data_IF_100850223204
#
_entry.id   IF_100850223204
#
_cell.length_a   1.000
_cell.length_b   1.000
_cell.length_c   1.000
_cell.angle_alpha   90.00
_cell.angle_beta   90.00
_cell.angle_gamma   90.00
#
_symmetry.space_group_name_H-M   'P 1'
#
loop_
_entity.id
_entity.type
_entity.pdbx_description
1 polymer ?
#
# COMPACT_ATOMS: atom_id res chain seq x y z
N UNK A 1 -13.94 3.06 -0.71
CA UNK A 1 -13.07 3.96 -0.05
C UNK A 1 -11.42 3.71 0.35
N UNK A 2 -11.04 2.33 0.77
CA UNK A 2 -9.50 1.40 0.87
C UNK A 2 -8.96 1.81 -0.12
N UNK A 3 -9.89 1.52 -1.57
CA UNK A 3 -8.76 1.99 -3.21
C UNK A 3 -8.79 3.02 -3.70
N UNK A 4 -9.41 4.12 -2.86
CA UNK A 4 -9.34 5.80 -2.81
C UNK A 4 -7.85 6.29 -2.30
N UNK A 5 -8.07 5.59 -0.75
CA UNK A 5 -7.03 6.28 0.04
C UNK A 5 -5.64 5.30 -0.83
N UNK A 6 -5.42 4.58 -1.29
CA UNK A 6 -4.48 3.72 -1.83
C UNK A 6 -4.16 4.56 -2.82
N UNK A 7 -4.95 4.50 -3.44
CA UNK A 7 -4.68 5.50 -4.77
C UNK A 7 -4.30 7.02 -4.83
N UNK A 8 -4.80 7.58 -3.64
CA UNK A 8 -4.13 8.99 -3.11
C UNK A 8 -2.55 8.64 -3.10
N UNK A 9 -2.68 8.04 -1.64
CA UNK A 9 -1.12 7.86 -1.31
C UNK A 9 -0.31 7.19 -2.24
N UNK A 10 -0.62 6.23 -2.88
CA UNK A 10 0.37 6.19 -4.14
C UNK A 10 0.74 7.15 -5.01
N UNK A 11 -0.35 7.59 -5.74
CA UNK A 11 0.24 8.80 -6.92
C UNK A 11 0.88 9.67 -5.98
N UNK A 12 0.84 10.28 -4.88
CA UNK A 12 1.48 11.12 -4.16
C UNK A 12 2.89 10.79 -4.07
N UNK A 13 3.24 9.40 -2.99
CA UNK A 13 4.66 8.69 -3.34
C UNK A 13 5.76 9.08 -4.52
N UNK A 14 4.15 8.14 -5.50
CA UNK A 14 4.95 8.20 -7.15
C UNK A 14 5.49 9.45 -7.73
N UNK A 15 4.52 10.77 -7.70
CA UNK A 15 4.73 12.06 -8.08
C UNK A 15 6.37 12.50 -7.43
N UNK A 16 6.18 12.23 -6.06
CA UNK A 16 7.58 12.81 -5.23
C UNK A 16 8.68 12.41 -6.11
N UNK A 17 8.96 10.81 -6.00
CA UNK A 17 9.84 10.44 -6.41
C UNK A 17 10.50 10.71 -8.10
N UNK A 18 9.78 10.94 -8.63
CA UNK A 18 9.73 11.22 -10.49
C UNK A 18 9.39 12.37 -9.97
N UNK A 19 9.64 13.88 -9.43
CA UNK A 19 9.45 15.55 -9.31
C UNK A 19 10.56 16.21 -10.11
N UNK A 20 11.88 15.55 -9.82
CA UNK A 20 13.28 15.52 -10.51
C UNK A 20 13.01 15.44 -12.09
N UNK A 21 12.19 14.37 -12.43
CA UNK A 21 12.39 13.81 -13.91
C UNK A 21 11.51 14.56 -14.49
N UNK A 22 10.29 14.94 -13.91
CA UNK A 22 9.04 15.84 -14.36
C UNK A 22 9.61 17.35 -14.71
N UNK A 23 10.69 18.08 -13.84
CA UNK A 23 11.18 18.85 -13.39
C UNK A 23 12.10 19.31 -15.00
N UNK A 24 12.84 17.69 -15.32
CA UNK A 24 13.69 17.71 -16.08
C UNK A 24 13.03 17.86 -17.39
N UNK A 25 11.97 17.02 -17.63
CA UNK A 25 11.49 16.96 -19.24
C UNK A 25 10.60 18.32 -19.34
N UNK A 26 9.82 19.14 -18.33
CA UNK A 26 9.33 20.57 -18.59
C UNK A 26 10.78 21.38 -19.14
N UNK A 27 11.99 21.10 -18.41
CA UNK A 27 12.65 21.95 -19.37
C UNK A 27 13.20 22.11 -20.06
N UNK A 28 13.20 20.20 -20.54
CA UNK A 28 14.01 19.96 -21.91
C UNK A 28 12.48 19.83 -23.06
N UNK A 29 11.28 20.02 -22.94
CA UNK A 29 10.18 20.31 -23.51
C UNK A 29 9.50 20.52 -23.12
N UNK A 30 8.41 22.00 -23.98
CA UNK A 30 7.43 22.89 -23.77
C UNK A 30 6.19 22.06 -22.81
N UNK A 31 6.62 20.87 -22.18
CA UNK A 31 5.06 19.63 -21.52
C UNK A 31 5.76 18.37 -20.97
N UNK A 32 5.28 17.65 -20.00
CA UNK A 32 5.87 16.46 -19.74
C UNK A 32 5.49 15.39 -21.06
N UNK A 33 6.31 15.26 -20.91
CA UNK A 33 6.52 14.15 -21.80
C UNK A 33 5.59 12.63 -21.74
N UNK A 34 4.36 12.41 -22.79
CA UNK A 34 3.15 11.52 -22.55
C UNK A 34 4.60 10.06 -22.05
N UNK A 35 5.30 9.70 -22.46
CA UNK A 35 6.14 8.33 -22.18
C UNK A 35 6.66 8.41 -20.38
N UNK A 36 6.89 9.33 -19.90
CA UNK A 36 6.93 10.01 -18.83
C UNK A 36 5.59 9.47 -17.83
N UNK A 37 4.51 10.30 -18.30
CA UNK A 37 3.39 10.29 -17.57
C UNK A 37 2.72 9.33 -17.69
N UNK A 38 2.67 8.09 -18.50
CA UNK A 38 2.32 6.82 -19.09
C UNK A 38 2.75 5.98 -18.35
N UNK A 39 4.29 5.66 -17.96
CA UNK A 39 4.97 5.12 -17.01
C UNK A 39 4.32 5.24 -15.32
N UNK A 40 4.73 6.78 -15.49
CA UNK A 40 4.14 6.67 -14.02
C UNK A 40 2.25 6.51 -13.81
N UNK A 41 1.84 6.87 -14.43
CA UNK A 41 0.17 6.35 -14.49
C UNK A 41 0.26 4.50 -14.44
N UNK A 42 0.90 3.69 -14.99
CA UNK A 42 1.05 2.11 -15.22
C UNK A 42 1.71 1.74 -13.44
N UNK A 43 2.77 2.12 -13.48
CA UNK A 43 3.19 2.08 -12.29
C UNK A 43 2.91 2.25 -10.89
N UNK A 44 1.75 3.37 -10.84
CA UNK A 44 0.69 3.56 -9.82
C UNK A 44 -0.49 2.97 -9.92
N UNK A 45 -0.73 2.46 -11.26
CA UNK A 45 -1.88 1.52 -11.06
C UNK A 45 -1.90 0.60 -11.00
N UNK A 46 -0.33 -0.23 -11.08
CA UNK A 46 0.12 -1.76 -10.51
C UNK A 46 -0.04 -1.90 -9.10
N UNK A 47 0.68 -0.94 -8.53
CA UNK A 47 1.05 -0.81 -7.29
C UNK A 47 -0.36 -0.54 -6.24
N UNK A 48 -1.45 0.39 -6.70
CA UNK A 48 -2.69 0.30 -6.40
C UNK A 48 -3.46 -1.02 -6.29
N UNK A 49 -3.22 -1.70 -7.33
CA UNK A 49 -3.70 -3.03 -7.54
C UNK A 49 -2.99 -4.14 -6.43
N UNK A 50 -1.93 -3.89 -6.67
CA UNK A 50 -1.19 -5.21 -6.13
C UNK A 50 -1.64 -5.00 -4.00
N UNK A 51 -1.14 -3.40 -3.74
CA UNK A 51 -1.59 -2.88 -2.44
C UNK A 51 -2.75 -3.33 -1.69
N UNK A 52 -4.15 -3.05 -2.40
CA UNK A 52 -5.31 -3.32 -2.37
C UNK A 52 -5.78 -4.46 -1.95
N UNK A 53 -5.20 -5.66 -2.63
CA UNK A 53 -5.68 -7.26 -2.61
C UNK A 53 -5.70 -7.62 -0.80
N UNK A 54 -5.14 -7.46 0.14
CA UNK A 54 -4.73 -8.13 1.12
C UNK A 54 -6.20 -7.25 1.95
N UNK A 55 -6.26 -5.94 1.95
CA UNK A 55 -7.39 -4.86 2.42
C UNK A 55 -8.60 -5.44 2.02
N UNK A 56 -9.13 -5.11 1.07
CA UNK A 56 -10.21 -5.73 0.03
C UNK A 56 -10.54 -7.32 0.45
N UNK A 57 -9.07 -8.11 0.70
CA UNK A 57 -10.17 -9.67 0.85
C UNK A 57 -10.68 -9.42 2.90
N UNK A 58 -9.81 -8.64 3.09
CA UNK A 58 -10.01 -8.40 4.63
C UNK A 58 -11.40 -7.80 4.90
N UNK A 59 -11.64 -6.97 3.77
CA UNK A 59 -12.71 -6.31 4.31
C UNK A 59 -13.71 -7.31 4.19
N UNK A 60 -13.93 -8.26 3.15
CA UNK A 60 -14.94 -8.75 2.28
C UNK A 60 -15.72 -9.46 3.07
N UNK A 61 -14.41 -10.32 4.01
CA UNK A 61 -14.77 -11.10 5.36
C UNK A 61 -15.58 -10.46 6.29
N UNK A 62 -15.66 -9.36 6.33
CA UNK A 62 -16.22 -8.20 7.39
C UNK A 62 -15.29 -7.80 8.46
N UNK A 63 -14.31 -7.91 8.20
CA UNK A 63 -12.80 -7.41 9.22
C UNK A 63 -12.76 -6.10 8.96
N UNK A 64 -13.70 -5.86 8.52
CA UNK A 64 -13.08 -3.91 8.35
C UNK A 64 -12.00 -3.31 9.23
N UNK A 65 -12.06 -3.17 10.56
CA UNK A 65 -10.95 -3.11 11.06
C UNK A 65 -9.91 -2.78 10.96
N UNK A 66 -9.34 -4.39 10.67
CA UNK A 66 -7.88 -5.10 10.15
C UNK A 66 -7.71 -4.52 9.07
N UNK A 67 -8.92 -4.26 8.05
CA UNK A 67 -8.70 -4.27 6.74
C UNK A 67 -8.12 -2.54 6.33
N UNK A 68 -8.81 -1.66 7.44
CA UNK A 68 -7.90 -0.64 7.24
C UNK A 68 -5.83 -0.43 8.42
N UNK A 69 -6.09 -1.75 9.12
CA UNK A 69 -5.01 -1.68 9.73
C UNK A 69 -3.82 -2.08 8.63
N UNK A 70 -4.49 -2.90 7.81
CA UNK A 70 -3.41 -4.00 6.88
C UNK A 70 -2.64 -3.07 5.73
N UNK A 71 -3.96 -2.10 5.72
CA UNK A 71 -3.62 -0.72 4.48
C UNK A 71 -2.49 0.20 5.19
N UNK A 72 -2.69 0.26 6.14
CA UNK A 72 -1.80 1.40 6.88
C UNK A 72 -0.25 0.93 6.96
N UNK A 73 0.01 -0.52 7.38
CA UNK A 73 1.32 -1.06 7.25
C UNK A 73 2.15 -1.36 5.71
N UNK A 74 0.74 -1.64 5.08
CA UNK A 74 1.18 -1.73 3.30
C UNK A 74 1.72 -0.79 2.93
N UNK A 75 1.18 0.50 3.03
CA UNK A 75 1.32 2.07 2.96
C UNK A 75 2.61 2.21 3.19
N UNK A 76 3.07 1.92 4.91
CA UNK A 76 4.26 2.36 5.38
C UNK A 76 5.26 1.38 5.04
N UNK A 77 5.26 0.09 4.41
CA UNK A 77 6.24 -0.68 3.78
C UNK A 77 5.97 -0.26 2.34
N UNK A 78 5.37 0.00 1.46
CA UNK A 78 5.48 1.15 0.18
C UNK A 78 6.20 2.13 0.22
N UNK A 79 6.42 3.02 1.39
CA UNK A 79 7.34 4.59 1.32
C UNK A 79 8.42 3.75 1.33
N UNK A 80 8.61 2.89 2.22
CA UNK A 80 10.24 2.43 2.84
C UNK A 80 10.59 1.46 1.47
N UNK A 81 10.10 0.85 1.01
CA UNK A 81 11.01 0.16 -0.75
C UNK A 81 10.74 1.13 -1.32
N UNK A 82 9.75 2.32 -1.64
CA UNK A 82 10.06 3.20 -3.08
C UNK A 82 11.29 4.05 -2.59
N UNK A 83 11.22 4.64 -1.45
CA UNK A 83 12.55 6.12 -0.88
C UNK A 83 13.72 4.89 -0.53
N UNK A 84 13.91 3.40 -0.72
CA UNK A 84 15.10 3.09 -0.33
C UNK A 84 15.87 3.00 1.08
N UNK A 85 15.20 3.65 2.07
CA UNK A 85 15.41 3.92 2.92
C UNK A 85 15.80 2.34 3.82
N UNK A 86 17.24 2.18 4.18
CA UNK A 86 17.77 0.90 4.36
C UNK A 86 17.22 0.17 5.70
N UNK A 87 17.44 -1.16 5.92
CA UNK A 87 16.69 -2.20 6.64
C UNK A 87 16.35 -2.03 8.15
N UNK A 88 16.66 -1.01 8.87
CA UNK A 88 15.56 -0.11 9.85
C UNK A 88 14.38 -0.23 10.02
N UNK A 89 13.60 0.60 8.47
CA UNK A 89 12.48 0.33 8.07
C UNK A 89 11.77 -0.84 7.80
N UNK A 90 12.36 -1.57 7.34
CA UNK A 90 12.12 -3.18 6.77
C UNK A 90 11.91 -3.59 8.11
N UNK A 91 12.89 -3.82 8.94
CA UNK A 91 12.81 -4.39 10.47
C UNK A 91 11.32 -3.85 11.46
N UNK A 92 11.06 -2.35 11.13
CA UNK A 92 9.94 -2.01 12.10
C UNK A 92 8.47 -2.69 11.41
N UNK A 93 8.71 -2.80 9.92
CA UNK A 93 7.52 -2.88 8.84
C UNK A 93 7.29 -4.68 9.34
N UNK A 94 8.07 -5.24 9.42
CA UNK A 94 8.01 -6.78 9.09
C UNK A 94 7.37 -6.80 11.32
N UNK A 95 7.90 -6.41 12.02
CA UNK A 95 7.32 -6.56 13.43
C UNK A 95 5.85 -5.97 13.52
N UNK A 96 5.46 -4.85 12.53
CA UNK A 96 4.32 -4.57 12.49
C UNK A 96 3.18 -5.48 11.63
N UNK A 97 3.81 -6.23 10.47
CA UNK A 97 3.53 -7.24 9.80
C UNK A 97 2.73 -8.67 10.73
N UNK A 98 3.98 -8.86 11.49
CA UNK A 98 3.54 -10.13 12.76
C UNK A 98 2.84 -9.69 14.12
N UNK A 99 2.46 -8.66 14.09
CA UNK A 99 1.78 -8.02 15.42
C UNK A 99 0.18 -8.30 14.05
N UNK A 100 -0.04 -8.06 13.62
CA UNK A 100 -1.04 -7.94 12.37
C UNK A 100 -1.29 -9.40 12.50
N UNK A 101 -0.32 -10.27 11.80
CA UNK A 101 -0.69 -11.84 11.59
C UNK A 101 -1.26 -12.32 12.78
N UNK A 102 -0.35 -12.00 13.70
CA UNK A 102 -1.01 -12.42 15.17
C UNK A 102 -2.18 -12.23 15.59
N UNK A 103 -2.75 -10.81 15.26
CA UNK A 103 -4.16 -10.09 15.49
C UNK A 103 -5.18 -10.76 14.45
N UNK A 104 -4.95 -11.01 13.51
CA UNK A 104 -5.38 -12.08 12.19
C UNK A 104 -6.07 -13.70 13.16
N UNK A 105 -4.81 -14.16 13.44
CA UNK A 105 -4.92 -15.77 13.74
C UNK A 105 -5.76 -15.60 14.90
N UNK A 106 -5.51 -14.93 15.96
CA UNK A 106 -6.19 -14.63 16.96
C UNK A 106 -7.63 -14.70 16.81
N UNK A 107 -8.14 -14.07 16.29
CA UNK A 107 -9.67 -13.33 15.68
C UNK A 107 -10.66 -14.89 14.52
N UNK A 108 -9.25 -15.13 13.93
CA UNK A 108 -9.99 -16.30 13.05
C UNK A 108 -10.03 -17.33 14.16
N UNK A 109 -8.93 -17.80 15.25
CA UNK A 109 -9.46 -18.72 16.39
C UNK A 109 -10.83 -18.64 17.24
N UNK A 110 -10.70 -17.39 17.27
CA UNK A 110 -11.82 -17.18 18.24
C UNK A 110 -13.21 -17.51 17.56
N UNK A 111 -13.55 -16.67 16.53
CA UNK A 111 -14.36 -17.32 15.22
C UNK A 111 -14.91 -18.91 14.96
N UNK A 112 -13.45 -19.46 14.55
CA UNK A 112 -13.77 -21.22 14.53
C UNK A 112 -14.32 -21.49 16.21
N UNK A 113 -13.66 -21.51 17.40
CA UNK A 113 -14.22 -21.58 18.73
C UNK A 113 -15.86 -20.83 18.65
N UNK A 114 -16.15 -19.95 18.56
CA UNK A 114 -17.74 -19.75 18.27
C UNK A 114 -18.34 -20.22 17.69
N UNK A 115 -18.34 -20.96 16.70
CA UNK A 115 -18.82 -21.76 15.65
C UNK A 115 -18.33 -23.07 15.85
N UNK A 116 -17.79 -23.26 16.60
CA UNK A 116 -17.57 -24.90 17.21
C UNK A 116 -18.61 -25.59 18.38
N UNK A 117 -19.23 -24.11 19.27
CA UNK A 117 -19.54 -23.99 19.81
C UNK A 117 -21.09 -23.85 19.99
N UNK A 118 -21.71 -23.70 18.76
CA UNK A 118 -23.33 -23.66 18.57
C UNK A 118 -23.52 -25.11 17.99
#
# INVERSE_FOLDING_TARGET
MLLAINAVFVSVVQLRLHEAAIAMSQALSDGLQTDLLLKIITTVALHVALLSLIPMTLSFFGWRKTSYMSLLILLAMYVEFASGIELTGFAITLVLLAILAWFAVSKARDLYHYLRRQ
#
